data_IF_598217163299
#
_entry.id   IF_598217163299
#
_cell.length_a   1.000
_cell.length_b   1.000
_cell.length_c   1.000
_cell.angle_alpha   90.00
_cell.angle_beta   90.00
_cell.angle_gamma   90.00
#
_symmetry.space_group_name_H-M   'P 1'
#
loop_
_entity.id
_entity.type
_entity.pdbx_description
1 polymer ?
#
# COMPACT_ATOMS: atom_id res chain seq x y z
N UNK A 1 9.56 5.88 -9.09
CA UNK A 1 8.17 4.52 -9.40
C UNK A 1 8.14 3.68 -10.61
N UNK A 2 9.69 3.13 -10.92
CA UNK A 2 9.92 2.63 -12.25
C UNK A 2 9.54 1.14 -12.33
N UNK A 3 9.36 0.29 -10.76
CA UNK A 3 9.13 -1.65 -11.16
C UNK A 3 7.77 -1.41 -11.27
N UNK A 4 6.79 -0.76 -10.55
CA UNK A 4 5.42 -1.17 -10.92
C UNK A 4 4.70 -1.19 -11.94
N UNK A 5 4.92 0.13 -12.67
CA UNK A 5 5.05 0.07 -13.81
C UNK A 5 5.63 -0.75 -15.25
N UNK A 6 7.15 -0.94 -14.72
CA UNK A 6 7.33 -2.24 -16.25
C UNK A 6 6.73 -3.80 -15.05
N UNK A 7 5.82 -4.08 -14.40
CA UNK A 7 5.25 -5.35 -13.61
C UNK A 7 4.08 -5.28 -14.53
N UNK A 8 3.54 -4.00 -14.05
CA UNK A 8 1.89 -3.92 -15.23
C UNK A 8 2.09 -4.02 -16.54
N UNK A 9 3.19 -3.47 -17.38
CA UNK A 9 3.47 -3.54 -18.73
C UNK A 9 3.75 -5.14 -19.02
N UNK A 10 4.60 -5.69 -18.36
CA UNK A 10 4.59 -7.20 -18.80
C UNK A 10 4.96 -7.90 -17.15
N UNK A 11 3.36 -8.38 -16.87
CA UNK A 11 3.55 -9.55 -15.85
C UNK A 11 4.38 -10.86 -15.59
N UNK A 12 4.05 -11.36 -16.81
CA UNK A 12 4.79 -12.85 -16.91
C UNK A 12 6.30 -12.60 -17.13
N UNK A 13 6.36 -10.99 -17.44
CA UNK A 13 8.29 -11.08 -17.14
C UNK A 13 8.86 -11.07 -15.28
N UNK A 14 7.68 -10.85 -14.90
CA UNK A 14 8.18 -11.00 -12.87
C UNK A 14 7.39 -11.90 -12.61
N UNK A 15 7.19 -13.14 -12.88
CA UNK A 15 6.80 -14.35 -12.30
C UNK A 15 6.94 -14.21 -10.10
N UNK A 16 7.58 -13.40 -9.79
CA UNK A 16 7.41 -13.47 -8.77
C UNK A 16 5.71 -12.61 -7.80
N UNK A 17 5.83 -11.67 -9.32
CA UNK A 17 4.59 -10.75 -8.79
C UNK A 17 3.57 -11.04 -9.71
N UNK A 18 2.11 -10.81 -8.96
CA UNK A 18 0.76 -10.83 -9.51
C UNK A 18 0.28 -9.81 -9.83
N UNK A 19 -0.96 -9.48 -10.34
CA UNK A 19 -1.81 -8.34 -10.33
C UNK A 19 -3.03 -8.79 -10.48
N UNK A 20 -4.04 -8.52 -9.49
CA UNK A 20 -5.36 -8.71 -9.55
C UNK A 20 -5.72 -7.67 -8.70
N UNK A 21 -7.43 -7.25 -9.77
CA UNK A 21 -7.33 -5.95 -9.48
C UNK A 21 -7.08 -4.92 -9.06
N UNK A 22 -6.28 -4.04 -10.50
CA UNK A 22 -5.11 -3.36 -10.62
C UNK A 22 -4.41 -3.23 -9.30
N UNK A 23 -4.03 -4.09 -8.71
CA UNK A 23 -2.99 -4.16 -7.58
C UNK A 23 -2.20 -5.19 -7.63
N UNK A 24 -0.83 -4.82 -7.33
CA UNK A 24 0.27 -5.52 -7.18
C UNK A 24 0.75 -6.34 -6.00
N UNK A 25 1.08 -7.39 -6.37
CA UNK A 25 1.28 -8.53 -5.11
C UNK A 25 2.59 -9.02 -5.31
N UNK A 26 3.52 -9.31 -4.42
CA UNK A 26 4.78 -9.81 -4.20
C UNK A 26 4.50 -11.07 -3.27
N UNK A 27 5.10 -12.26 -4.29
CA UNK A 27 5.48 -13.64 -3.28
C UNK A 27 6.92 -13.47 -2.83
N UNK A 28 6.30 -13.79 -1.31
CA UNK A 28 7.46 -13.61 -0.13
C UNK A 28 7.64 -14.77 0.24
N UNK A 29 8.30 -15.73 0.03
CA UNK A 29 8.68 -17.19 0.87
C UNK A 29 7.47 -17.30 0.98
N UNK A 30 6.70 -17.69 -0.25
CA UNK A 30 5.34 -18.28 -0.45
C UNK A 30 4.20 -18.08 0.63
N UNK A 31 4.48 -16.68 0.72
CA UNK A 31 3.05 -15.65 1.08
C UNK A 31 2.96 -14.60 0.23
N UNK A 32 2.23 -14.63 -0.21
CA UNK A 32 1.55 -13.18 -1.36
C UNK A 32 1.49 -11.87 -0.45
N UNK A 33 2.52 -10.55 -0.82
CA UNK A 33 1.82 -9.26 -0.10
C UNK A 33 2.09 -8.24 -0.96
N UNK A 34 0.97 -7.31 -0.46
CA UNK A 34 0.52 -6.61 -1.48
C UNK A 34 1.48 -5.32 -1.21
N UNK A 35 2.35 -5.15 -2.46
CA UNK A 35 2.97 -3.66 -2.88
C UNK A 35 2.25 -2.53 -2.42
N UNK A 36 2.93 -1.91 -1.80
CA UNK A 36 2.14 -0.42 -1.39
C UNK A 36 3.59 0.80 -2.37
N UNK A 37 3.22 1.16 -2.76
CA UNK A 37 4.01 2.21 -3.78
C UNK A 37 4.16 3.13 -2.77
N UNK A 38 5.62 3.94 -3.12
CA UNK A 38 6.66 4.54 -2.35
C UNK A 38 6.22 5.99 -2.85
N UNK A 39 6.20 7.13 -1.85
CA UNK A 39 5.99 8.00 -2.22
C UNK A 39 4.43 9.06 -1.50
N UNK A 40 4.71 10.20 -1.58
CA UNK A 40 3.57 10.82 -0.72
C UNK A 40 2.22 10.62 -1.60
N UNK A 41 1.32 10.82 -0.88
CA UNK A 41 -0.04 11.72 -1.23
C UNK A 41 -0.22 12.85 -1.13
N UNK A 42 -1.88 13.37 -0.98
CA UNK A 42 -2.46 14.45 -1.04
C UNK A 42 -2.77 14.34 0.63
N UNK A 43 -2.82 15.15 1.17
CA UNK A 43 -2.90 15.61 2.75
C UNK A 43 -4.59 15.67 3.05
N UNK A 44 -5.39 15.60 2.14
CA UNK A 44 -6.55 15.62 1.73
C UNK A 44 -6.90 14.00 1.82
N UNK A 45 -6.33 13.50 1.34
CA UNK A 45 -6.51 11.43 1.27
C UNK A 45 -6.60 11.15 2.46
N UNK A 46 -5.90 11.49 3.64
CA UNK A 46 -5.73 11.04 5.39
C UNK A 46 -7.12 11.92 5.83
N UNK A 47 -7.84 11.18 6.10
CA UNK A 47 -9.03 11.43 7.36
C UNK A 47 -8.99 11.54 8.42
N UNK A 48 -7.42 12.21 9.17
CA UNK A 48 -6.58 12.60 10.48
C UNK A 48 -7.30 13.93 10.55
N UNK A 49 -7.81 14.59 11.46
CA UNK A 49 -8.24 15.64 11.79
C UNK A 49 -6.86 17.00 12.31
N UNK A 50 -5.91 16.22 12.32
CA UNK A 50 -4.40 16.78 12.17
C UNK A 50 -3.53 17.11 11.51
N UNK A 51 -3.10 18.26 10.96
CA UNK A 51 -2.85 18.62 9.47
C UNK A 51 -1.45 17.55 9.81
N UNK A 52 -1.11 17.11 9.04
CA UNK A 52 0.47 16.12 9.32
C UNK A 52 1.53 17.30 9.23
N UNK A 53 2.28 16.92 10.01
CA UNK A 53 3.51 18.27 10.00
C UNK A 53 4.25 18.03 8.37
N UNK A 54 4.65 17.28 7.67
CA UNK A 54 5.08 16.69 6.18
C UNK A 54 3.59 16.21 5.65
N UNK A 55 4.17 15.92 3.68
CA UNK A 55 3.27 15.75 3.40
C UNK A 55 2.99 13.59 3.77
N UNK A 56 1.77 13.54 3.76
CA UNK A 56 1.70 12.09 4.30
C UNK A 56 1.89 10.81 2.77
N UNK A 57 2.28 9.95 3.08
CA UNK A 57 2.87 8.61 2.62
C UNK A 57 1.41 7.36 1.82
N UNK A 58 1.98 6.75 1.11
CA UNK A 58 0.78 5.83 0.88
C UNK A 58 0.68 4.81 1.85
N UNK A 59 2.14 4.20 2.32
CA UNK A 59 1.80 3.34 3.58
C UNK A 59 0.98 3.87 4.54
N UNK A 60 1.45 4.89 5.35
CA UNK A 60 0.02 5.64 6.08
C UNK A 60 -1.46 5.77 5.92
N UNK A 61 -1.67 5.97 4.62
CA UNK A 61 -3.03 5.48 3.81
C UNK A 61 -3.56 4.57 4.18
N UNK A 62 -2.23 3.42 4.05
CA UNK A 62 -2.78 1.95 4.08
C UNK A 62 -3.50 1.66 5.22
N UNK A 63 -2.44 2.34 6.64
CA UNK A 63 -2.56 2.04 7.34
C UNK A 63 -3.64 3.10 8.02
N UNK A 64 -3.83 3.89 8.35
CA UNK A 64 -5.39 4.91 8.29
C UNK A 64 -6.46 3.85 8.13
N UNK A 65 -6.43 3.65 6.68
CA UNK A 65 -7.57 2.79 6.29
C UNK A 65 -8.10 1.33 7.40
N UNK A 66 -6.82 0.58 7.06
CA UNK A 66 -6.88 -0.85 8.10
C UNK A 66 -7.38 -0.50 9.38
N UNK A 67 -6.91 0.34 9.62
CA UNK A 67 -7.51 0.66 11.41
C UNK A 67 -8.57 1.07 11.42
N UNK A 68 -9.49 1.87 10.45
CA UNK A 68 -11.05 2.34 10.29
C UNK A 68 -11.55 1.03 10.09
N UNK A 69 -11.49 0.37 8.84
CA UNK A 69 -12.17 -1.06 8.41
C UNK A 69 -11.83 -1.85 9.25
N UNK A 70 -11.36 -2.01 10.52
CA UNK A 70 -11.26 -3.45 11.52
C UNK A 70 -11.43 -2.99 12.60
N UNK A 71 -12.20 -1.89 12.89
CA UNK A 71 -12.33 -1.04 13.65
C UNK A 71 -11.82 -0.61 14.91
N UNK A 72 -10.70 0.07 14.91
CA UNK A 72 -9.57 0.66 16.11
C UNK A 72 -8.87 -0.18 16.53
N UNK A 73 -7.99 -1.21 16.18
CA UNK A 73 -7.47 -2.34 16.32
C UNK A 73 -6.62 -1.46 16.65
N UNK A 74 -5.83 -1.91 17.80
CA UNK A 74 -4.77 -1.07 18.67
C UNK A 74 -3.17 -1.68 17.47
N UNK A 75 -2.43 -0.78 17.87
CA UNK A 75 -0.80 -1.13 16.92
C UNK A 75 -0.63 -2.67 16.79
N UNK A 76 -0.27 -3.09 17.54
CA UNK A 76 0.00 -4.58 16.88
C UNK A 76 -1.12 -5.63 16.26
N UNK A 77 -2.12 -5.20 16.32
CA UNK A 77 -3.05 -5.69 15.14
C UNK A 77 -3.16 -4.73 13.61
N UNK A 78 -3.05 -3.66 13.64
CA UNK A 78 -2.83 -3.06 12.49
C UNK A 78 -1.38 -3.22 11.46
N UNK A 79 -0.22 -3.10 11.89
CA UNK A 79 1.23 -3.30 11.68
C UNK A 79 1.40 -4.95 11.60
#
# INVERSE_FOLDING_TARGET
>A
DALARKILASPSSFPSFAVIDLLVFHCDRGTWRLVIPSGHIPASALTSTSPPSAPPTFVELVVDLAHRTIGHLGVRKTL
#
